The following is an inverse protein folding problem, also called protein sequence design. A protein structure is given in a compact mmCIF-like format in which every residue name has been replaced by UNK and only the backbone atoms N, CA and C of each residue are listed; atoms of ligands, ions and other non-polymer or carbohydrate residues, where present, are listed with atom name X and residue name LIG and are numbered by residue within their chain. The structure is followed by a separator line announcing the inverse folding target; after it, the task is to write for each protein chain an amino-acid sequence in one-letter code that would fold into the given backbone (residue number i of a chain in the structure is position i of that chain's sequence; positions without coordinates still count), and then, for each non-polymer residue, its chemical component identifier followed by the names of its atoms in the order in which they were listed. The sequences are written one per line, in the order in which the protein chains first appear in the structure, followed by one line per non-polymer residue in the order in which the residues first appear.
data_IF_038392206886
#
_entry.id   IF_038392206886
#
_cell.length_a   1.000
_cell.length_b   1.000
_cell.length_c   1.000
_cell.angle_alpha   90.00
_cell.angle_beta   90.00
_cell.angle_gamma   90.00
#
_symmetry.space_group_name_H-M   'P 1'
#
loop_
_entity.id
_entity.type
_entity.pdbx_description
1 polymer ?
#
# COMPACT_ATOMS: atom_id res chain seq x y z
N UNK A 1 24.87 2.42 -16.99
CA UNK A 1 23.31 2.28 -16.11
C UNK A 1 22.01 2.47 -17.62
N UNK A 2 21.44 1.50 -17.59
CA UNK A 2 20.41 1.36 -18.26
C UNK A 2 19.27 2.06 -17.25
N UNK A 3 18.11 2.79 -17.74
CA UNK A 3 16.98 3.36 -17.25
C UNK A 3 16.38 2.71 -17.99
N UNK A 4 16.27 1.92 -19.27
CA UNK A 4 14.80 1.30 -19.56
C UNK A 4 14.52 -0.25 -19.00
N UNK A 5 12.85 -0.51 -18.97
CA UNK A 5 13.06 -1.42 -18.70
C UNK A 5 13.52 -2.97 -19.46
N UNK A 6 13.15 -3.56 -18.79
CA UNK A 6 13.47 -4.90 -19.54
C UNK A 6 12.39 -5.56 -20.32
N UNK A 7 12.80 -6.52 -21.37
CA UNK A 7 11.64 -6.86 -22.38
C UNK A 7 10.34 -7.45 -21.14
N UNK A 8 10.78 -8.22 -20.07
CA UNK A 8 9.83 -8.85 -19.36
C UNK A 8 8.70 -7.94 -18.68
N UNK A 9 9.51 -6.87 -18.01
CA UNK A 9 8.84 -5.65 -17.54
C UNK A 9 8.19 -4.97 -18.30
N UNK A 10 9.02 -4.69 -19.36
CA UNK A 10 7.66 -3.73 -20.41
C UNK A 10 6.25 -4.75 -20.80
N UNK A 11 6.77 -6.21 -21.04
CA UNK A 11 5.72 -7.52 -21.05
C UNK A 11 4.66 -6.59 -19.78
N UNK A 12 5.16 -6.85 -18.40
CA UNK A 12 4.35 -7.01 -17.51
C UNK A 12 3.62 -5.77 -17.50
N UNK A 13 4.31 -4.16 -17.87
CA UNK A 13 3.84 -3.23 -17.71
C UNK A 13 2.18 -2.94 -18.67
N UNK A 14 2.47 -3.32 -20.12
CA UNK A 14 1.72 -3.82 -21.12
C UNK A 14 0.18 -4.48 -20.50
N UNK A 15 0.98 -5.52 -20.13
CA UNK A 15 -0.43 -6.54 -19.84
C UNK A 15 -1.71 -6.54 -18.48
N UNK A 16 -0.72 -5.62 -17.65
CA UNK A 16 -1.33 -5.21 -16.35
C UNK A 16 -2.04 -3.81 -16.80
N UNK A 17 -1.25 -2.61 -17.54
CA UNK A 17 -2.25 -1.65 -18.54
C UNK A 17 -3.57 -2.47 -19.09
N UNK A 18 -3.22 -3.29 -19.92
CA UNK A 18 -4.76 -3.73 -20.85
C UNK A 18 -5.53 -4.30 -20.28
N UNK A 19 -5.20 -5.48 -19.09
CA UNK A 19 -5.94 -5.80 -18.00
C UNK A 19 -7.11 -4.85 -17.09
N UNK A 20 -6.28 -3.60 -16.64
CA UNK A 20 -6.66 -2.44 -15.58
C UNK A 20 -7.77 -1.33 -16.35
N UNK A 21 -7.17 -1.28 -17.82
CA UNK A 21 -8.48 -0.47 -18.92
C UNK A 21 -9.75 -1.41 -19.18
N UNK A 22 -10.10 -2.51 -18.58
CA UNK A 22 -11.61 -3.00 -18.88
C UNK A 22 -12.04 -2.74 -18.07
N UNK A 23 -12.11 -2.11 -16.86
CA UNK A 23 -12.18 -1.03 -15.82
C UNK A 23 -11.66 0.68 -15.56
N UNK A 24 -13.21 0.82 -15.91
CA UNK A 24 -13.04 2.90 -16.74
C UNK A 24 -13.39 3.37 -15.25
N UNK A 25 -12.92 4.82 -15.72
CA UNK A 25 -13.62 5.98 -14.33
C UNK A 25 -14.69 5.53 -13.64
N UNK A 26 -15.26 5.52 -14.95
CA UNK A 26 -16.76 4.94 -14.33
C UNK A 26 -17.38 3.86 -13.74
N UNK A 27 -16.47 3.15 -13.48
CA UNK A 27 -16.78 1.49 -13.02
C UNK A 27 -16.11 2.34 -11.37
N UNK A 28 -14.77 2.50 -11.46
CA UNK A 28 -14.08 2.97 -10.03
C UNK A 28 -15.42 4.54 -9.40
N UNK A 29 -15.69 5.15 -9.67
CA UNK A 29 -16.91 5.91 -9.56
C UNK A 29 -17.98 5.46 -8.81
N UNK A 30 -17.97 4.57 -9.69
CA UNK A 30 -19.51 3.46 -8.88
C UNK A 30 -19.46 3.04 -7.75
N UNK A 31 -18.14 1.95 -7.76
CA UNK A 31 -17.73 1.65 -6.82
C UNK A 31 -16.89 2.15 -5.66
N UNK A 32 -16.64 3.23 -5.52
CA UNK A 32 -16.70 4.37 -4.49
C UNK A 32 -17.61 5.04 -3.74
N UNK A 33 -18.92 5.23 -4.52
CA UNK A 33 -19.69 6.23 -4.29
C UNK A 33 -20.42 5.04 -3.73
N UNK A 34 -20.62 3.81 -4.24
CA UNK A 34 -21.23 2.79 -3.48
C UNK A 34 -20.72 2.04 -1.71
N UNK A 35 -19.20 2.38 -1.72
CA UNK A 35 -18.65 1.95 -0.84
C UNK A 35 -18.38 -0.09 -0.96
N UNK A 36 -18.16 -0.16 -2.32
CA UNK A 36 -18.23 -1.74 -2.91
C UNK A 36 -16.79 -2.01 -3.02
N UNK A 37 -16.23 -3.41 -2.40
CA UNK A 37 -15.19 -3.75 -2.84
C UNK A 37 -15.25 -4.46 -4.38
N UNK A 38 -14.21 -3.61 -4.88
CA UNK A 38 -14.20 -4.37 -6.83
C UNK A 38 -13.93 -5.92 -7.07
N UNK A 39 -14.71 -6.36 -6.88
CA UNK A 39 -14.52 -8.06 -6.92
C UNK A 39 -14.07 -8.34 -8.29
N UNK A 40 -15.01 -8.00 -8.95
CA UNK A 40 -14.63 -8.13 -10.11
C UNK A 40 -13.14 -7.94 -10.77
N UNK A 41 -12.82 -6.25 -10.65
CA UNK A 41 -11.16 -6.24 -10.82
C UNK A 41 -10.28 -7.29 -10.14
N UNK A 42 -10.44 -7.71 -8.54
CA UNK A 42 -10.18 -8.34 -7.96
C UNK A 42 -9.81 -9.81 -8.50
N UNK A 43 -10.57 -10.18 -9.13
CA UNK A 43 -11.00 -11.33 -9.95
C UNK A 43 -10.29 -11.10 -11.29
N UNK A 44 -10.41 -10.53 -11.93
CA UNK A 44 -9.67 -10.27 -13.07
C UNK A 44 -7.80 -10.54 -12.60
N UNK A 45 -7.22 -9.58 -11.94
CA UNK A 45 -6.10 -9.60 -11.40
C UNK A 45 -5.50 -11.09 -10.69
N UNK A 46 -6.55 -11.65 -10.00
CA UNK A 46 -6.39 -13.31 -9.42
C UNK A 46 -6.19 -14.41 -10.86
N UNK A 47 -6.99 -14.18 -11.84
CA UNK A 47 -7.17 -15.11 -12.81
C UNK A 47 -5.87 -14.86 -13.67
N UNK A 48 -5.38 -13.36 -13.92
CA UNK A 48 -3.83 -13.30 -14.45
C UNK A 48 -2.45 -13.71 -13.71
N UNK A 49 -2.64 -13.88 -12.54
CA UNK A 49 -1.88 -14.53 -11.28
C UNK A 49 -1.12 -13.41 -10.75
N UNK A 50 -1.29 -11.96 -10.64
CA UNK A 50 -0.82 -11.29 -10.52
C UNK A 50 -0.47 -10.67 -8.96
N UNK A 51 -1.67 -11.31 -8.64
CA UNK A 51 -1.41 -11.11 -6.75
C UNK A 51 -0.28 -12.22 -6.43
N UNK A 52 0.27 -13.65 -6.86
CA UNK A 52 1.18 -13.86 -6.79
C UNK A 52 2.40 -13.29 -7.23
N UNK A 53 2.69 -12.10 -8.14
CA UNK A 53 3.94 -12.13 -8.07
C UNK A 53 5.78 -12.07 -7.66
N UNK A 54 5.34 -11.81 -6.01
CA UNK A 54 6.44 -11.69 -4.97
C UNK A 54 6.36 -12.89 -4.42
N UNK A 55 5.32 -13.99 -4.16
CA UNK A 55 5.28 -15.43 -3.70
C UNK A 55 6.47 -16.01 -4.66
N UNK A 56 7.15 -17.09 -3.67
CA UNK A 56 8.29 -18.42 -4.65
C UNK A 56 7.13 -19.38 -5.81
N UNK A 57 8.30 -19.73 -6.54
CA UNK A 57 7.34 -20.53 -7.30
C UNK A 57 6.99 -21.21 -7.02
N UNK A 58 7.51 -22.31 -5.79
CA UNK A 58 7.52 -23.66 -5.30
C UNK A 58 5.98 -23.58 -4.25
N UNK A 59 5.31 -22.14 -4.02
CA UNK A 59 4.19 -22.11 -3.46
C UNK A 59 3.21 -21.32 -4.51
N UNK A 60 2.92 -21.54 -6.00
CA UNK A 60 2.43 -21.01 -6.91
C UNK A 60 2.45 -19.82 -7.30
N UNK A 61 3.63 -18.72 -7.09
CA UNK A 61 3.73 -17.50 -7.33
C UNK A 61 4.82 -17.51 -8.26
N UNK A 62 5.60 -16.09 -8.79
CA UNK A 62 6.00 -16.06 -10.12
C UNK A 62 7.24 -15.75 -9.39
N UNK A 63 7.83 -15.48 -8.16
CA UNK A 63 8.90 -15.22 -7.54
C UNK A 63 9.43 -14.10 -8.48
N UNK A 64 9.27 -13.08 -8.74
CA UNK A 64 9.31 -11.55 -9.30
C UNK A 64 9.80 -10.69 -8.27
N UNK A 65 10.88 -10.02 -8.48
CA UNK A 65 11.15 -8.76 -7.52
C UNK A 65 10.24 -7.68 -7.20
N UNK A 66 10.42 -6.74 -6.32
CA UNK A 66 9.80 -6.11 -6.05
C UNK A 66 9.69 -4.72 -7.16
N UNK A 67 10.77 -5.14 -8.27
CA UNK A 67 10.53 -3.76 -9.18
C UNK A 67 9.59 -4.05 -10.10
N UNK A 68 9.40 -5.25 -10.01
CA UNK A 68 7.85 -5.57 -11.03
C UNK A 68 7.11 -5.62 -10.03
N UNK A 69 6.51 -5.60 -9.17
CA UNK A 69 5.75 -5.16 -8.37
C UNK A 69 5.15 -3.78 -8.15
N UNK A 70 6.13 -3.01 -8.46
CA UNK A 70 6.04 -1.11 -8.45
C UNK A 70 5.39 -0.88 -10.19
N UNK A 71 5.85 -1.88 -11.09
CA UNK A 71 5.25 -1.91 -12.23
C UNK A 71 3.91 -2.04 -12.10
N UNK A 72 3.71 -3.19 -12.02
CA UNK A 72 2.21 -3.86 -12.00
C UNK A 72 1.24 -2.51 -10.96
N UNK A 73 1.93 -1.93 -9.70
CA UNK A 73 0.69 -1.36 -9.22
C UNK A 73 1.14 0.15 -8.81
N UNK A 74 2.03 0.54 -10.39
CA UNK A 74 2.11 2.01 -11.06
C UNK A 74 1.04 2.32 -11.99
N UNK A 75 0.86 0.57 -12.55
CA UNK A 75 -0.07 0.84 -13.59
C UNK A 75 -1.67 0.73 -13.60
N UNK A 76 -1.46 -0.28 -12.22
CA UNK A 76 -3.08 -0.73 -11.70
C UNK A 76 -3.65 1.42 -11.47
N UNK A 77 -2.81 2.05 -10.69
CA UNK A 77 -2.82 3.18 -10.06
C UNK A 77 -3.47 4.27 -10.83
N UNK A 78 -2.43 4.10 -12.27
CA UNK A 78 -2.79 4.74 -13.12
C UNK A 78 -3.88 4.49 -14.37
N UNK A 79 -4.60 3.39 -14.13
CA UNK A 79 -5.70 2.80 -15.11
C UNK A 79 -6.32 3.84 -14.57
N UNK A 80 -6.94 4.61 -13.89
CA UNK A 80 -8.57 4.95 -13.33
C UNK A 80 -8.36 4.89 -11.81
N UNK A 81 -8.49 3.30 -11.42
CA UNK A 81 -9.22 3.00 -10.07
C UNK A 81 -7.86 3.53 -8.99
N UNK A 82 -7.23 4.19 -8.85
CA UNK A 82 -6.15 4.91 -8.06
C UNK A 82 -5.82 3.97 -6.93
N UNK A 83 -6.25 4.50 -5.79
CA UNK A 83 -6.06 3.67 -4.46
C UNK A 83 -7.37 2.41 -4.15
N UNK A 84 -8.50 3.06 -4.82
CA UNK A 84 -9.40 2.15 -4.40
C UNK A 84 -8.84 0.62 -5.39
N UNK A 85 -8.15 0.72 -6.42
CA UNK A 85 -7.65 -0.56 -7.19
C UNK A 85 -6.30 -1.01 -6.54
N UNK A 86 -5.41 -0.31 -6.30
CA UNK A 86 -4.27 -0.71 -5.88
C UNK A 86 -4.39 -0.90 -4.82
N UNK A 87 -5.46 -0.45 -2.88
CA UNK A 87 -5.20 -1.15 -2.40
C UNK A 87 -6.38 -2.47 -1.90
N UNK A 88 -7.16 -3.09 -3.35
CA UNK A 88 -7.76 -3.74 -2.60
C UNK A 88 -6.70 -5.79 -3.11
N UNK A 89 -5.50 -4.79 -3.71
CA UNK A 89 -4.15 -6.05 -3.95
C UNK A 89 -3.16 -6.20 -3.20
N UNK A 90 -2.82 -4.69 -2.62
CA UNK A 90 -1.22 -4.85 -2.59
C UNK A 90 -0.95 -5.19 -1.57
N UNK A 91 -2.10 -5.75 -0.59
CA UNK A 91 -1.59 -6.37 0.60
C UNK A 91 -1.46 -7.86 0.74
N UNK A 92 -1.78 -8.44 -0.06
CA UNK A 92 -1.51 -9.78 -0.89
C UNK A 92 -0.32 -9.59 -1.46
N UNK A 93 0.54 -8.94 -1.86
CA UNK A 93 2.15 -8.46 -2.14
C UNK A 93 2.69 -8.68 -1.34
N UNK A 94 2.96 -7.17 -0.73
CA UNK A 94 3.57 -6.90 0.61
C UNK A 94 3.38 -7.17 1.80
N UNK A 95 1.91 -7.90 2.48
CA UNK A 95 1.52 -8.15 3.22
C UNK A 95 2.23 -9.40 3.93
N UNK A 96 2.47 -10.92 2.24
CA UNK A 96 3.20 -11.80 2.62
C UNK A 96 4.91 -11.62 2.70
N UNK A 97 5.42 -10.85 2.34
CA UNK A 97 6.68 -10.83 2.85
C UNK A 97 7.58 -11.32 4.17
N UNK A 98 6.80 -10.87 5.28
CA UNK A 98 6.98 -11.86 6.45
C UNK A 98 6.79 -13.44 6.70
N UNK A 99 5.66 -13.81 5.73
CA UNK A 99 5.43 -14.74 5.96
C UNK A 99 6.41 -15.71 4.81
N UNK A 100 6.38 -15.10 3.97
CA UNK A 100 7.56 -15.84 2.90
C UNK A 100 8.98 -16.15 3.72
N UNK A 101 9.89 -15.11 4.44
CA UNK A 101 10.99 -15.42 4.41
C UNK A 101 10.95 -15.54 5.77
N UNK A 102 9.89 -15.71 7.03
CA UNK A 102 10.35 -16.26 8.53
C UNK A 102 8.92 -17.17 8.66
N UNK A 103 7.97 -17.74 7.87
CA UNK A 103 7.01 -18.82 8.23
C UNK A 103 7.85 -20.06 8.26
N UNK A 104 6.86 -20.57 9.23
CA UNK A 104 7.34 -22.39 8.43
C UNK A 104 6.90 -22.62 7.27
N UNK A 105 7.68 -24.15 6.84
CA UNK A 105 7.30 -24.52 5.29
C UNK A 105 5.73 -25.04 5.35
N UNK A 106 5.43 -25.63 6.63
CA UNK A 106 3.90 -25.63 6.74
C UNK A 106 3.01 -24.95 6.49
N UNK A 107 3.36 -23.54 7.31
CA UNK A 107 2.49 -21.93 7.38
C UNK A 107 2.63 -21.56 6.47
N UNK A 108 3.71 -21.14 5.01
CA UNK A 108 3.91 -21.20 3.59
C UNK A 108 2.91 -22.05 3.09
N UNK A 109 3.23 -23.65 3.16
CA UNK A 109 3.05 -24.21 1.96
C UNK A 109 0.96 -24.04 1.84
N UNK A 110 0.46 -23.87 3.69
CA UNK A 110 -1.34 -23.97 3.60
C UNK A 110 -1.48 -22.32 3.77
N UNK A 111 -0.91 -21.26 3.29
CA UNK A 111 -1.00 -19.75 3.33
C UNK A 111 -0.65 -19.10 2.31
N UNK A 112 0.75 -19.52 1.47
CA UNK A 112 0.84 -19.02 0.20
C UNK A 112 0.37 -18.84 -1.25
N UNK A 113 -0.08 -20.25 -1.15
CA UNK A 113 -0.78 -21.02 -2.73
C UNK A 113 -2.29 -20.13 -2.53
N UNK A 114 -2.58 -20.09 -1.41
CA UNK A 114 -4.19 -19.47 -1.50
C UNK A 114 -4.09 -17.58 -1.54
N UNK A 115 -3.42 -17.14 -1.50
CA UNK A 115 -3.14 -16.11 -1.53
C UNK A 115 -2.47 -15.75 -3.27
N UNK A 116 -1.81 -16.61 -3.38
CA UNK A 116 -1.11 -16.44 -4.97
C UNK A 116 -2.43 -16.11 -5.93
N UNK A 117 -3.60 -17.49 -5.52
CA UNK A 117 -4.87 -17.67 -6.06
C UNK A 117 -5.89 -16.68 -5.99
N UNK A 118 -5.83 -15.82 -5.00
CA UNK A 118 -6.95 -14.86 -4.47
C UNK A 118 -8.23 -15.79 -3.70
N UNK A 119 -7.98 -16.81 -3.79
CA UNK A 119 -8.82 -17.66 -3.45
C UNK A 119 -9.03 -17.16 -1.57
N UNK A 120 -7.66 -16.62 -0.88
CA UNK A 120 -7.72 -16.32 0.46
C UNK A 120 -7.41 -14.28 0.75
N UNK A 121 -7.85 -13.68 0.86
CA UNK A 121 -7.92 -12.48 1.12
C UNK A 121 -7.30 -11.96 2.55
N UNK A 122 -6.71 -11.46 2.52
CA UNK A 122 -5.27 -10.94 4.10
C UNK A 122 -5.58 -9.62 3.82
N UNK A 123 -5.82 -9.12 5.32
CA UNK A 123 -5.93 -7.71 6.15
C UNK A 123 -4.54 -7.68 6.74
N UNK A 124 -4.04 -6.72 7.13
CA UNK A 124 -3.19 -6.07 7.86
C UNK A 124 -3.24 -5.18 9.35
N UNK A 125 -2.84 -6.01 10.51
CA UNK A 125 -3.39 -5.56 12.18
C UNK A 125 -2.18 -5.17 12.39
N UNK A 126 -1.89 -4.37 12.22
CA UNK A 126 -0.63 -3.33 12.87
C UNK A 126 -1.28 -2.13 14.10
N UNK A 127 -1.76 -1.18 13.89
CA UNK A 127 -1.92 0.34 14.33
C UNK A 127 -2.66 -0.46 15.07
N UNK A 128 -2.92 0.63 16.38
CA UNK A 128 -4.26 0.93 17.58
C UNK A 128 -4.27 2.43 17.69
N UNK A 129 -5.45 2.56 18.73
CA UNK A 129 -5.76 4.06 18.72
C UNK A 129 -5.09 4.34 19.43
N UNK A 130 -4.18 3.80 19.98
CA UNK A 130 -2.96 4.47 21.37
C UNK A 130 -1.56 4.06 20.69
N UNK A 131 -1.17 3.95 19.25
CA UNK A 131 -0.19 3.29 18.76
C UNK A 131 -0.20 3.34 17.37
N UNK A 132 -0.17 4.59 16.88
CA UNK A 132 -0.17 5.06 15.45
C UNK A 132 1.79 4.70 14.87
N UNK A 133 1.84 6.23 14.91
CA UNK A 133 3.66 6.19 14.67
C UNK A 133 4.26 5.76 15.82
N UNK A 134 4.11 5.41 17.22
CA UNK A 134 5.29 4.72 17.87
C UNK A 134 4.07 2.93 17.90
N UNK A 135 4.54 2.26 17.07
CA UNK A 135 4.41 1.25 16.82
C UNK A 135 4.77 0.28 18.21
N UNK A 136 6.16 0.74 18.93
CA UNK A 136 6.19 0.10 19.86
C UNK A 136 5.51 -0.13 21.45
N UNK A 137 4.57 0.79 21.28
CA UNK A 137 3.31 1.41 22.14
C UNK A 137 1.62 0.25 22.12
N UNK A 138 1.70 -0.76 20.72
CA UNK A 138 0.85 -1.56 21.23
C UNK A 138 0.49 -2.18 22.39
N UNK A 139 -1.01 -2.68 22.74
CA UNK A 139 -1.61 -2.96 23.98
C UNK A 139 -1.79 -4.32 23.40
N UNK A 140 -2.30 -4.90 22.22
CA UNK A 140 -3.20 -5.89 21.84
C UNK A 140 -2.32 -6.70 22.18
N UNK A 141 -2.74 -7.75 23.01
CA UNK A 141 -1.71 -8.58 24.05
C UNK A 141 -1.79 -10.29 23.67
N UNK A 142 -1.47 -11.58 23.32
CA UNK A 142 -1.52 -12.67 23.04
C UNK A 142 -1.18 -13.72 24.20
N UNK A 143 -1.81 -14.10 24.99
CA UNK A 143 -1.54 -14.90 26.18
C UNK A 143 -1.74 -16.27 25.87
N UNK A 144 -0.27 -17.10 26.01
CA UNK A 144 -0.10 -18.01 25.34
C UNK A 144 -1.08 -19.61 26.45
N UNK A 145 -1.43 -20.44 25.79
CA UNK A 145 -2.73 -21.09 26.74
C UNK A 145 -2.45 -22.40 25.82
N UNK A 146 -1.52 -23.25 26.24
CA UNK A 146 -0.79 -24.31 25.34
C UNK A 146 -0.65 -24.67 24.17
N UNK A 147 -1.67 -25.07 23.07
CA UNK A 147 -0.82 -24.97 21.78
C UNK A 147 -1.50 -23.96 20.82
N UNK A 148 -2.01 -23.00 21.57
CA UNK A 148 -2.73 -21.77 21.45
C UNK A 148 -2.35 -20.70 21.91
N UNK A 149 -2.83 -19.18 21.22
CA UNK A 149 -2.65 -17.90 22.13
C UNK A 149 -4.12 -17.76 22.02
N UNK A 150 -4.82 -16.85 23.13
CA UNK A 150 -5.56 -16.04 23.56
C UNK A 150 -5.43 -14.86 22.89
N UNK A 151 -5.77 -14.05 22.27
CA UNK A 151 -5.71 -12.44 21.75
C UNK A 151 -7.02 -11.77 22.34
N UNK A 152 -6.47 -10.69 22.89
CA UNK A 152 -7.45 -9.58 22.76
C UNK A 152 -6.43 -7.86 23.08
N UNK A 153 -7.42 -7.24 22.44
CA UNK A 153 -7.21 -6.10 22.21
C UNK A 153 -8.14 -5.51 20.81
N UNK A 154 -7.28 -4.61 20.74
CA UNK A 154 -8.17 -3.39 19.37
C UNK A 154 -7.20 -3.34 18.45
N UNK A 155 -7.90 -2.79 17.09
CA UNK A 155 -6.98 -2.32 15.97
C UNK A 155 -7.50 -1.40 15.04
N UNK A 156 -6.85 -0.35 14.64
CA UNK A 156 -7.89 0.38 13.67
C UNK A 156 -6.59 0.68 12.54
N UNK A 157 -7.59 1.25 11.37
CA UNK A 157 -6.91 1.37 9.91
C UNK A 157 -7.10 0.52 9.14
N UNK A 158 -7.17 -0.65 9.52
CA UNK A 158 -7.34 -2.12 9.19
C UNK A 158 -8.24 -2.29 7.55
N UNK A 159 -7.15 -2.25 6.89
CA UNK A 159 -7.59 -2.45 5.38
C UNK A 159 -7.96 -3.56 4.75
N UNK A 160 -9.44 -3.60 4.18
CA UNK A 160 -9.76 -4.38 3.82
C UNK A 160 -10.49 -5.83 4.74
N UNK A 161 -10.68 -5.48 5.87
CA UNK A 161 -10.89 -6.41 6.96
C UNK A 161 -12.58 -7.07 6.87
N UNK A 162 -13.15 -6.45 6.46
CA UNK A 162 -14.36 -7.28 5.84
C UNK A 162 -14.72 -8.03 4.93
N UNK A 163 -13.55 -7.87 3.55
CA UNK A 163 -13.18 -8.91 2.59
C UNK A 163 -12.44 -10.46 3.20
N UNK A 164 -11.35 -9.88 4.12
CA UNK A 164 -10.68 -10.93 4.43
C UNK A 164 -11.10 -11.83 5.01
N UNK A 165 -9.96 -13.48 4.97
CA UNK A 165 -10.40 -14.48 5.68
C UNK A 165 -9.15 -14.58 6.37
N UNK A 166 -7.93 -13.75 6.44
CA UNK A 166 -7.38 -13.87 7.53
C UNK A 166 -6.76 -12.99 7.83
N UNK A 167 -5.74 -12.63 9.18
CA UNK A 167 -5.23 -11.44 9.51
C UNK A 167 -3.62 -11.87 9.61
N UNK A 168 -2.84 -11.15 9.23
CA UNK A 168 -1.70 -10.63 9.36
C UNK A 168 -1.75 -10.00 10.67
N UNK A 169 -1.30 -10.21 11.69
CA UNK A 169 -1.89 -9.50 13.15
C UNK A 169 -0.74 -9.27 14.16
N UNK A 170 -0.14 -8.26 14.51
CA UNK A 170 1.35 -7.95 15.28
C UNK A 170 0.55 -7.75 16.68
N UNK A 171 0.79 -8.55 17.50
CA UNK A 171 0.56 -8.47 19.14
C UNK A 171 1.96 -8.51 20.15
N UNK A 172 1.37 -8.00 21.26
CA UNK A 172 2.54 -8.49 22.30
C UNK A 172 2.45 -10.03 22.94
N UNK A 173 3.58 -10.86 23.52
CA UNK A 173 3.63 -11.75 24.04
C UNK A 173 4.19 -11.45 25.65
N UNK A 174 4.57 -10.11 24.99
CA UNK A 174 5.28 -9.32 27.37
C UNK A 174 4.73 -8.76 26.65
N UNK A 175 5.01 -7.81 28.18
CA UNK A 175 4.15 -6.12 28.35
C UNK A 175 5.23 -5.49 28.26
N UNK A 176 4.71 -4.56 27.88
CA UNK A 176 5.89 -3.45 27.61
C UNK A 176 7.27 -2.86 28.68
N UNK A 177 6.60 -3.00 29.78
CA UNK A 177 7.13 -3.11 31.06
C UNK A 177 8.03 -3.99 31.29
N UNK A 178 8.05 -4.87 30.78
CA UNK A 178 8.90 -6.36 31.08
C UNK A 178 10.06 -6.13 30.09
N UNK A 179 9.80 -5.31 28.96
CA UNK A 179 11.49 -6.29 28.07
C UNK A 179 12.22 -4.74 28.58
N UNK A 180 13.35 -4.83 27.75
CA UNK A 180 14.78 -3.74 28.25
C UNK A 180 14.17 -3.10 26.90
N UNK A 181 14.45 -3.66 25.62
CA UNK A 181 13.96 -3.12 24.20
C UNK A 181 12.49 -2.92 23.79
N UNK A 182 11.71 -1.80 23.82
CA UNK A 182 10.53 -1.58 23.99
C UNK A 182 9.88 -2.07 22.35
N UNK A 183 10.98 -2.46 21.65
CA UNK A 183 10.51 -3.29 20.28
C UNK A 183 10.14 -5.04 20.52
N UNK A 184 10.94 -5.21 21.69
CA UNK A 184 10.79 -7.13 21.67
C UNK A 184 9.78 -7.85 22.98
N UNK A 185 9.43 -9.04 23.03
CA UNK A 185 7.90 -9.10 23.35
C UNK A 185 6.98 -8.82 22.40
N UNK A 186 7.08 -8.38 21.21
CA UNK A 186 6.08 -9.17 20.11
C UNK A 186 6.44 -10.07 19.24
N UNK A 187 5.06 -10.34 18.95
CA UNK A 187 4.90 -11.42 18.06
C UNK A 187 4.01 -11.56 16.79
N UNK A 188 4.20 -12.11 16.17
CA UNK A 188 3.85 -11.74 14.51
C UNK A 188 2.76 -12.98 14.44
N UNK A 189 1.73 -12.70 13.70
CA UNK A 189 1.07 -14.37 13.71
C UNK A 189 0.24 -14.13 11.77
N UNK A 190 -0.59 -14.74 10.99
CA UNK A 190 -1.22 -14.88 10.14
C UNK A 190 -1.96 -16.12 10.16
N UNK A 191 -3.32 -15.80 10.84
CA UNK A 191 -4.74 -16.62 11.62
C UNK A 191 -5.40 -15.95 11.17
N UNK A 192 -6.64 -17.31 11.20
CA UNK A 192 -8.17 -17.07 10.44
C UNK A 192 -8.72 -15.60 11.49
N UNK A 193 -9.38 -14.45 10.77
CA UNK A 193 -10.17 -13.59 11.28
C UNK A 193 -11.70 -14.02 11.44
N UNK A 194 -11.17 -14.65 12.51
CA UNK A 194 -13.14 -15.16 13.00
C UNK A 194 -13.79 -14.31 13.79
N UNK A 195 -15.04 -14.41 12.62
CA UNK A 195 -16.10 -12.81 13.14
C UNK A 195 -17.11 -13.00 14.70
N UNK A 196 -16.93 -14.43 14.66
CA UNK A 196 -17.72 -14.65 16.24
C UNK A 196 -16.36 -13.98 17.42
N UNK A 197 -15.51 -14.27 17.23
CA UNK A 197 -14.34 -13.24 18.19
C UNK A 197 -13.88 -12.12 17.72
N UNK A 198 -14.09 -11.41 16.57
CA UNK A 198 -13.35 -9.86 16.41
C UNK A 198 -14.59 -9.04 15.44
N UNK A 199 -14.85 -8.19 16.06
CA UNK A 199 -16.41 -7.11 15.91
C UNK A 199 -15.29 -5.98 14.84
N UNK A 200 -15.76 -6.09 13.97
CA UNK A 200 -14.95 -5.70 12.45
C UNK A 200 -16.35 -4.12 12.21
N UNK A 201 -16.22 -2.88 12.48
CA UNK A 201 -16.72 -1.86 12.60
C UNK A 201 -15.97 -0.87 11.19
N UNK A 202 -16.62 -0.52 9.99
CA UNK A 202 -16.09 0.28 9.12
C UNK A 202 -15.63 1.48 9.65
N UNK A 203 -14.82 2.25 8.78
CA UNK A 203 -14.27 3.98 9.25
C UNK A 203 -14.65 4.75 8.42
N UNK A 204 -15.96 5.50 8.10
CA UNK A 204 -16.04 6.34 7.04
C UNK A 204 -14.86 7.18 6.97
N UNK A 205 -14.28 7.67 5.63
CA UNK A 205 -12.93 8.47 5.03
C UNK A 205 -13.43 9.18 4.27
N UNK A 206 -12.43 10.11 3.73
CA UNK A 206 -12.26 11.24 2.54
C UNK A 206 -12.41 10.35 1.48
N UNK A 207 -11.93 9.39 0.68
CA UNK A 207 -11.28 8.52 -0.46
C UNK A 207 -11.16 7.21 -0.01
N UNK A 208 -10.78 6.53 -1.29
CA UNK A 208 -10.66 4.80 -1.39
C UNK A 208 -11.81 4.68 -0.75
N UNK A 209 -13.38 4.84 -0.74
CA UNK A 209 -14.25 4.06 -0.17
C UNK A 209 -14.67 2.56 -0.75
N UNK A 210 -14.13 2.31 -2.14
CA UNK A 210 -14.43 0.98 -2.79
C UNK A 210 -13.44 -0.17 -1.79
N UNK A 211 -12.22 -0.05 -0.93
CA UNK A 211 -11.87 -0.54 0.40
C UNK A 211 -12.05 -0.13 1.35
N UNK A 212 -12.20 -0.68 2.22
CA UNK A 212 -12.97 -0.79 3.77
C UNK A 212 -11.75 -0.47 4.73
N UNK A 213 -11.68 0.13 5.58
CA UNK A 213 -10.89 0.38 6.47
C UNK A 213 -11.92 0.56 8.26
N UNK A 214 -10.83 -0.08 8.82
CA UNK A 214 -12.03 -0.80 9.61
C UNK A 214 -11.18 -0.81 11.21
N UNK A 215 -11.98 -0.58 12.20
CA UNK A 215 -11.52 -1.31 13.39
C UNK A 215 -11.72 -2.15 13.80
N UNK A 216 -10.90 -2.91 14.88
CA UNK A 216 -10.84 -4.08 14.86
C UNK A 216 -11.43 -4.29 16.61
N UNK A 217 -12.38 -4.59 17.03
CA UNK A 217 -12.33 -5.13 18.30
C UNK A 217 -12.36 -6.83 19.09
N UNK A 218 -11.10 -6.98 19.48
CA UNK A 218 -10.63 -8.89 19.37
C UNK A 218 -11.09 -8.69 20.90
N UNK A 219 -11.56 -10.15 20.93
CA UNK A 219 -11.97 -10.74 22.39
C UNK A 219 -12.11 -11.49 22.13
N UNK A 220 -11.15 -12.65 22.59
CA UNK A 220 -10.64 -13.97 23.08
C UNK A 220 -10.46 -14.71 21.84
N UNK A 221 -9.54 -14.23 20.63
CA UNK A 221 -9.59 -14.36 19.62
C UNK A 221 -8.38 -16.07 20.09
N UNK A 222 -8.82 -16.88 18.92
CA UNK A 222 -7.63 -17.78 19.44
C UNK A 222 -6.91 -18.46 18.25
N UNK A 223 -5.74 -18.52 18.61
CA UNK A 223 -5.20 -18.16 17.04
C UNK A 223 -3.59 -19.89 17.84
N UNK A 224 -4.11 -20.94 16.80
CA UNK A 224 -2.82 -21.62 16.93
C UNK A 224 -1.27 -21.09 17.18
N UNK A 225 -0.73 -22.30 17.58
CA UNK A 225 0.74 -22.03 17.73
C UNK A 225 1.25 -21.55 16.36
N UNK A 226 0.78 -22.75 15.27
CA UNK A 226 1.44 -23.15 14.26
C UNK A 226 1.32 -21.82 13.24
N UNK A 227 0.62 -20.78 13.42
CA UNK A 227 0.22 -19.39 12.97
C UNK A 227 0.85 -18.38 13.16
N UNK A 228 1.77 -18.69 14.52
CA UNK A 228 3.21 -17.52 14.66
C UNK A 228 3.90 -17.50 13.31
N UNK A 229 4.48 -16.69 13.36
CA UNK A 229 5.68 -16.48 12.09
C UNK A 229 6.75 -15.92 12.85
N UNK A 230 7.93 -17.01 12.72
CA UNK A 230 9.07 -16.98 13.37
C UNK A 230 8.79 -17.12 14.67
N UNK A 231 9.85 -16.66 15.79
CA UNK A 231 10.03 -16.77 16.81
C UNK A 231 9.12 -15.93 18.02
N UNK A 232 8.72 -16.38 19.04
CA UNK A 232 7.82 -15.64 20.15
C UNK A 232 9.19 -14.45 20.39
N UNK A 233 7.86 -13.02 20.48
CA UNK A 233 8.84 -11.85 21.12
C UNK A 233 9.82 -11.32 19.85
N UNK A 234 10.26 -11.67 18.85
CA UNK A 234 10.64 -11.35 17.32
C UNK A 234 9.74 -10.35 16.61
N UNK A 235 8.31 -10.48 16.50
CA UNK A 235 7.47 -9.78 15.56
C UNK A 235 7.68 -8.84 14.77
N UNK A 236 8.41 -8.30 15.92
CA UNK A 236 8.54 -6.15 15.17
C UNK A 236 9.95 -6.55 14.03
N UNK A 237 11.02 -7.02 14.34
CA UNK A 237 12.02 -7.41 13.49
C UNK A 237 10.69 -7.94 12.09
N UNK A 238 10.69 -9.05 12.29
CA UNK A 238 9.88 -9.64 10.87
C UNK A 238 8.70 -8.74 10.32
N UNK A 239 7.78 -7.87 10.94
CA UNK A 239 7.41 -7.38 10.14
C UNK A 239 8.60 -5.99 9.41
N UNK A 240 9.07 -5.89 10.19
CA UNK A 240 10.25 -4.61 9.43
C UNK A 240 10.83 -4.96 7.94
N UNK A 241 10.68 -6.16 7.97
CA UNK A 241 11.18 -7.17 6.03
C UNK A 241 10.41 -6.64 5.27
N UNK A 242 8.70 -6.36 5.61
CA UNK A 242 7.75 -5.98 4.90
C UNK A 242 7.62 -4.20 4.96
N UNK A 243 8.29 -3.72 5.24
CA UNK A 243 7.88 -2.15 5.35
C UNK A 243 8.89 -1.46 4.30
N UNK A 244 10.04 -1.70 4.19
CA UNK A 244 10.40 -1.04 2.85
C UNK A 244 9.81 -1.68 1.15
N UNK A 245 9.44 -2.88 1.17
CA UNK A 245 8.75 -3.13 0.53
C UNK A 245 7.47 -2.37 0.03
N UNK A 246 6.84 -2.02 0.94
CA UNK A 246 5.34 -1.64 1.44
C UNK A 246 5.75 0.46 0.99
N UNK A 247 7.04 0.80 1.55
CA UNK A 247 6.81 2.09 0.74
C UNK A 247 7.40 1.87 -0.66
N UNK A 248 8.01 1.03 -1.28
CA UNK A 248 8.48 1.45 -2.67
C UNK A 248 6.98 1.26 -3.18
N UNK A 249 5.85 0.25 -2.94
CA UNK A 249 5.11 -0.29 -3.82
C UNK A 249 3.61 0.73 -3.47
N UNK A 250 3.47 1.45 -2.21
CA UNK A 250 3.10 2.85 -2.53
C UNK A 250 3.88 3.99 -3.42
N UNK A 251 4.88 4.12 -3.27
CA UNK A 251 5.22 5.68 -3.74
C UNK A 251 5.47 4.83 -5.85
N UNK A 252 4.95 3.79 -6.09
CA UNK A 252 4.77 3.05 -7.22
C UNK A 252 3.28 3.65 -7.64
N UNK A 253 2.31 3.58 -6.50
CA UNK A 253 0.88 3.99 -6.67
C UNK A 253 1.16 5.26 -6.57
N UNK A 254 1.38 6.20 -6.06
CA UNK A 254 1.61 7.42 -5.70
C UNK A 254 1.68 8.24 -7.01
N UNK A 255 2.69 7.75 -7.91
CA UNK A 255 3.53 7.92 -8.99
C UNK A 255 1.95 7.95 -10.20
N UNK A 256 1.58 6.63 -10.15
CA UNK A 256 0.71 6.13 -11.12
C UNK A 256 -0.54 7.21 -11.09
N UNK A 257 -1.35 7.74 -9.62
CA UNK A 257 -1.94 8.55 -9.56
C UNK A 257 -1.73 10.27 -10.22
N UNK A 258 -0.43 10.22 -9.57
CA UNK A 258 0.18 11.71 -10.42
C UNK A 258 0.16 11.74 -11.56
N UNK A 259 0.38 10.50 -12.18
CA UNK A 259 0.50 10.43 -13.91
C UNK A 259 -0.75 10.81 -14.61
N UNK A 260 -1.79 9.87 -14.06
CA UNK A 260 -3.23 9.76 -15.14
C UNK A 260 -3.91 11.37 -14.61
N UNK A 261 -3.95 11.97 -13.39
CA UNK A 261 -4.32 13.13 -13.04
C UNK A 261 -3.24 14.29 -14.10
N UNK A 262 -2.13 14.09 -13.94
CA UNK A 262 -1.77 15.36 -15.01
C UNK A 262 -2.11 14.92 -16.89
N UNK A 263 -2.40 13.67 -17.37
CA UNK A 263 -2.59 13.55 -18.36
C UNK A 263 -3.96 14.05 -18.98
N UNK A 264 -4.95 13.96 -17.84
CA UNK A 264 -6.53 14.56 -17.56
C UNK A 264 -6.49 16.18 -17.53
N UNK A 265 -5.14 16.33 -16.73
CA UNK A 265 -5.32 17.99 -16.97
C UNK A 265 -4.74 18.53 -18.09
N UNK A 266 -3.71 17.54 -18.89
CA UNK A 266 -3.10 18.16 -20.01
C UNK A 266 -4.09 17.64 -21.10
N UNK A 267 -4.84 16.99 -21.43
CA UNK A 267 -5.95 16.76 -21.97
C UNK A 267 -7.25 17.88 -21.87
N UNK A 268 -7.71 18.31 -20.81
CA UNK A 268 -8.92 19.36 -20.51
C UNK A 268 -8.32 20.67 -20.99
N UNK A 269 -6.94 20.70 -20.38
CA UNK A 269 -6.28 22.19 -20.58
C UNK A 269 -5.97 22.31 -22.45
N UNK A 270 -6.26 21.47 -23.35
CA UNK A 270 -5.92 21.50 -24.53
C UNK A 270 -7.82 21.47 -25.16
N UNK A 271 -8.43 21.09 -24.21
CA UNK A 271 -9.50 20.82 -24.68
C UNK A 271 -10.54 22.34 -24.51
N UNK A 272 -10.22 22.69 -23.08
CA UNK A 272 -11.24 23.33 -22.53
C UNK A 272 -11.25 24.94 -23.18
N UNK A 273 -11.66 25.52 -23.52
CA UNK A 273 -11.55 26.48 -24.32
C UNK A 273 -12.56 27.76 -23.70
N UNK A 274 -11.61 29.29 -23.15
CA UNK A 274 -11.92 30.31 -22.28
C UNK A 274 -11.30 31.51 -23.69
N UNK A 275 -12.29 32.64 -23.29
CA UNK A 275 -11.86 33.83 -24.31
C UNK A 275 -11.31 33.02 -25.97
N UNK A 276 -11.91 32.51 -26.17
CA UNK A 276 -11.13 32.01 -27.79
C UNK A 276 -10.17 31.29 -27.95
N UNK A 277 -9.72 30.71 -27.00
CA UNK A 277 -8.72 29.65 -27.02
C UNK A 277 -8.55 28.84 -25.94
N UNK A 278 -7.81 27.42 -26.70
CA UNK A 278 -7.09 26.73 -25.33
C UNK A 278 -7.24 27.07 -24.15
N UNK A 279 -7.26 26.86 -22.58
CA UNK A 279 -6.95 27.85 -21.71
C UNK A 279 -5.08 27.05 -21.49
N UNK A 280 -4.86 25.36 -22.03
CA UNK A 280 -3.71 25.27 -21.65
C UNK A 280 -2.42 26.25 -22.96
N UNK A 281 -2.79 27.24 -23.74
CA UNK A 281 -2.23 28.35 -24.32
C UNK A 281 -1.54 29.49 -22.75
N UNK A 282 -1.68 29.11 -21.72
CA UNK A 282 -2.06 30.18 -20.37
C UNK A 282 -0.45 29.54 -19.87
N UNK A 283 0.86 30.31 -20.14
CA UNK A 283 1.96 29.54 -19.09
C UNK A 283 1.33 29.95 -17.25
N UNK A 284 0.51 30.11 -17.29
CA UNK A 284 0.29 29.53 -15.71
C UNK A 284 -0.55 28.25 -15.39
N UNK A 285 -0.68 27.84 -16.27
CA UNK A 285 -1.30 26.44 -16.53
C UNK A 285 -0.25 25.82 -16.68
N UNK A 286 0.18 26.27 -17.95
CA UNK A 286 1.89 24.82 -18.35
C UNK A 286 2.82 25.02 -17.73
N UNK A 287 3.17 25.93 -16.65
CA UNK A 287 4.50 26.08 -15.78
C UNK A 287 4.10 24.93 -14.56
N UNK A 288 2.75 24.82 -14.00
CA UNK A 288 2.48 24.01 -12.82
C UNK A 288 2.64 22.40 -13.70
N UNK A 289 1.60 22.61 -14.86
CA UNK A 289 1.93 21.09 -15.14
C UNK A 289 3.15 20.34 -15.81
N UNK A 290 3.95 21.16 -16.33
CA UNK A 290 5.46 20.96 -16.53
C UNK A 290 6.23 20.72 -15.55
N UNK A 291 6.48 21.58 -14.65
CA UNK A 291 6.85 21.29 -12.81
C UNK A 291 6.37 19.84 -12.40
N UNK A 292 4.89 19.27 -12.50
CA UNK A 292 4.44 18.35 -11.85
C UNK A 292 5.39 16.63 -12.85
N UNK A 293 5.25 17.20 -14.23
CA UNK A 293 5.60 16.12 -14.57
C UNK A 293 7.46 16.24 -14.46
N UNK A 294 8.13 16.80 -14.30
CA UNK A 294 9.68 16.75 -13.65
C UNK A 294 9.86 16.71 -12.74
N UNK A 295 8.85 16.91 -11.82
CA UNK A 295 8.79 16.24 -10.33
C UNK A 295 8.73 14.55 -10.16
N UNK A 296 7.20 14.41 -11.41
CA UNK A 296 7.62 12.45 -11.21
C UNK A 296 8.54 12.29 -11.69
N UNK A 297 9.32 12.40 -12.83
CA UNK A 297 10.20 11.76 -13.30
C UNK A 297 11.21 11.51 -12.44
N UNK A 298 11.39 13.14 -11.89
CA UNK A 298 13.01 12.65 -10.38
C UNK A 298 12.40 12.16 -9.17
N UNK A 299 11.01 11.23 -9.13
CA UNK A 299 10.26 10.68 -8.04
C UNK A 299 10.70 9.28 -8.50
N UNK A 300 10.35 8.68 -9.62
CA UNK A 300 10.57 7.69 -10.19
C UNK A 300 11.93 7.39 -10.12
N UNK A 301 12.77 8.08 -10.72
CA UNK A 301 14.36 7.52 -10.60
C UNK A 301 14.95 7.15 -9.56
N UNK A 302 14.37 7.92 -8.23
CA UNK A 302 14.54 7.40 -7.05
C UNK A 302 13.83 6.08 -6.53
N UNK A 303 12.93 5.81 -6.99
CA UNK A 303 11.93 4.85 -6.89
C UNK A 303 12.48 3.65 -7.52
N UNK A 304 13.04 3.33 -8.54
CA UNK A 304 13.82 2.41 -9.90
C UNK A 304 14.84 2.33 -8.77
N UNK A 305 16.14 3.15 -8.19
CA UNK A 305 16.93 2.93 -7.82
C UNK A 305 16.40 2.10 -6.23
N UNK A 306 15.72 2.77 -5.32
CA UNK A 306 15.20 1.78 -4.17
C UNK A 306 15.16 0.19 -4.35
N UNK A 307 14.09 0.20 -5.44
CA UNK A 307 13.81 -1.32 -6.03
C UNK A 307 15.03 -1.81 -6.20
N UNK A 308 15.54 -1.23 -7.50
CA UNK A 308 16.92 -2.22 -7.51
C UNK A 308 17.73 -2.87 -6.77
N UNK A 309 18.20 -1.52 -5.47
CA UNK A 309 18.88 -1.90 -4.14
C UNK A 309 18.13 -3.10 -3.36
N UNK A 310 17.22 -3.40 -3.46
CA UNK A 310 15.86 -4.28 -2.28
C UNK A 310 16.75 -5.47 -3.27
N UNK A 311 15.96 -5.79 -4.84
CA UNK A 311 16.39 -6.64 -5.31
C UNK A 311 17.68 -7.64 -5.70
N UNK A 312 18.68 -7.00 -5.51
CA UNK A 312 19.75 -7.23 -5.32
C UNK A 312 20.95 -7.18 -3.79
N UNK A 313 19.53 -7.45 -2.47
CA UNK A 313 19.92 -7.53 -1.48
C UNK A 313 20.51 -6.51 -0.75
N UNK A 314 21.00 -5.52 -1.10
CA UNK A 314 21.65 -4.51 -0.82
C UNK A 314 20.72 -3.69 0.45
N UNK A 315 21.50 -3.00 1.20
CA UNK A 315 20.69 -1.39 1.82
C UNK A 315 20.05 -0.48 0.97
N UNK A 316 18.84 -0.85 1.21
CA UNK A 316 17.62 0.07 0.63
C UNK A 316 17.13 1.26 1.92
N UNK A 317 16.98 0.93 3.10
CA UNK A 317 16.27 1.50 3.68
C UNK A 317 16.05 3.50 3.33
N UNK A 318 17.32 4.22 3.41
CA UNK A 318 17.28 5.37 2.52
C UNK A 318 16.68 5.61 1.54
N UNK A 319 16.71 4.91 0.62
CA UNK A 319 16.17 4.94 -0.66
C UNK A 319 14.83 5.00 -0.70
N UNK A 320 14.30 3.99 0.03
CA UNK A 320 13.00 3.56 0.19
C UNK A 320 12.09 4.61 1.04
N UNK A 321 13.01 4.93 1.87
CA UNK A 321 11.94 6.35 2.64
C UNK A 321 11.94 7.75 1.44
N UNK A 322 13.02 7.67 1.04
CA UNK A 322 13.63 9.05 -0.05
C UNK A 322 12.19 9.09 -1.11
N UNK A 323 12.36 7.63 -1.43
CA UNK A 323 11.20 7.22 -2.84
C UNK A 323 10.01 7.77 -2.39
N UNK A 324 9.42 6.98 -1.63
CA UNK A 324 8.08 7.18 -0.80
C UNK A 324 8.14 8.24 -0.44
N UNK A 325 8.32 9.41 -0.22
CA UNK A 325 8.67 11.22 0.41
C UNK A 325 8.35 11.33 -0.91
N UNK A 326 9.34 11.29 -2.08
CA UNK A 326 9.15 11.99 -3.46
C UNK A 326 7.96 11.58 -4.27
N UNK A 327 7.77 10.64 -4.10
CA UNK A 327 6.28 9.83 -4.82
C UNK A 327 5.35 10.54 -4.45
N UNK A 328 5.11 10.81 -3.00
CA UNK A 328 3.92 10.92 -2.54
C UNK A 328 3.57 12.38 -2.91
N UNK A 329 4.78 13.40 -2.51
CA UNK A 329 4.64 14.76 -2.78
C UNK A 329 4.21 15.04 -4.25
N UNK A 330 5.02 14.62 -5.40
CA UNK A 330 5.37 14.82 -6.48
C UNK A 330 4.01 14.25 -6.80
N UNK A 331 3.08 13.04 -6.80
CA UNK A 331 1.78 13.03 -7.00
C UNK A 331 0.69 12.96 -6.37
N UNK A 332 0.57 13.83 -5.18
CA UNK A 332 -0.01 14.70 -4.57
C UNK A 332 -0.34 16.34 -5.33
N UNK A 333 1.16 17.02 -5.62
CA UNK A 333 1.19 17.79 -6.23
C UNK A 333 0.65 17.94 -7.69
N UNK A 334 1.16 17.00 -8.34
CA UNK A 334 -0.06 16.73 -9.90
C UNK A 334 -1.49 16.52 -9.61
N UNK A 335 -1.67 15.82 -8.66
CA UNK A 335 -3.32 15.72 -8.63
C UNK A 335 -4.04 17.32 -8.11
N UNK A 336 -2.97 17.82 -7.16
CA UNK A 336 -3.89 19.62 -6.88
C UNK A 336 -3.98 20.56 -7.92
N UNK A 337 -2.36 20.37 -8.83
CA UNK A 337 -2.82 20.98 -10.26
C UNK A 337 -3.28 20.91 -11.29
N UNK A 338 -4.20 19.58 -11.26
CA UNK A 338 -4.99 18.38 -12.07
C UNK A 338 -6.27 19.61 -11.94
N UNK A 339 -6.75 19.29 -10.34
CA UNK A 339 -7.64 19.44 -9.85
C UNK A 339 -7.67 21.19 -10.21
N UNK A 340 -6.96 21.95 -10.00
CA UNK A 340 -7.21 23.38 -10.58
C UNK A 340 -7.11 23.66 -11.80
N UNK A 341 -6.39 23.17 -12.59
CA UNK A 341 -6.72 23.23 -13.99
C UNK A 341 -8.31 23.14 -14.37
N UNK A 342 -8.98 22.13 -14.24
CA UNK A 342 -9.83 22.02 -14.40
C UNK A 342 -11.17 22.96 -13.63
N UNK A 343 -10.92 23.54 -12.63
CA UNK A 343 -11.78 24.57 -12.08
C UNK A 343 -12.43 23.88 -11.51
N UNK A 344 -13.90 24.46 -11.84
CA UNK A 344 -14.63 24.14 -10.91
C UNK A 344 -15.20 22.41 -11.50
N UNK A 345 -15.01 22.45 -12.68
CA UNK A 345 -15.11 21.29 -13.35
C UNK A 345 -14.40 20.08 -12.61
N UNK A 346 -13.12 20.50 -12.02
CA UNK A 346 -12.21 19.47 -10.99
C UNK A 346 -12.66 19.29 -9.79
N UNK A 347 -13.87 19.89 -9.63
CA UNK A 347 -14.62 19.43 -8.20
C UNK A 347 -15.80 18.95 -8.25
N UNK A 348 -16.32 18.77 -9.96
CA UNK A 348 -17.71 17.93 -9.87
C UNK A 348 -16.76 16.17 -9.92
N UNK A 349 -17.60 15.22 -9.50
CA UNK A 349 -17.47 13.82 -9.68
C UNK A 349 -17.51 13.41 -10.86
N UNK A 350 -18.29 13.77 -11.81
CA UNK A 350 -18.00 13.06 -13.13
C UNK A 350 -16.47 13.69 -13.69
N UNK A 351 -16.04 14.51 -13.99
CA UNK A 351 -14.91 14.53 -13.94
C UNK A 351 -13.17 13.34 -13.41
N UNK A 352 -13.96 12.83 -12.49
CA UNK A 352 -12.85 11.94 -11.50
C UNK A 352 -11.98 12.61 -11.36
N UNK A 353 -11.30 13.91 -11.58
CA UNK A 353 -10.58 14.21 -10.78
C UNK A 353 -10.68 14.56 -9.13
N UNK A 354 -11.44 15.33 -9.09
CA UNK A 354 -11.25 15.02 -7.18
C UNK A 354 -11.30 13.62 -6.37
N UNK A 355 -11.76 12.54 -7.16
CA UNK A 355 -11.54 11.33 -6.47
C UNK A 355 -9.88 10.92 -6.61
N UNK A 356 -8.94 11.24 -7.57
CA UNK A 356 -7.92 11.03 -7.53
C UNK A 356 -7.03 12.03 -6.50
N UNK A 357 -7.53 13.28 -6.69
CA UNK A 357 -6.89 14.42 -5.40
C UNK A 357 -6.94 13.76 -3.81
N UNK A 358 -8.54 13.33 -3.47
CA UNK A 358 -9.11 12.66 -2.03
C UNK A 358 -7.59 11.84 -1.69
N UNK A 359 -7.57 10.82 -3.04
CA UNK A 359 -6.61 9.36 -2.68
C UNK A 359 -4.92 9.76 -2.94
N UNK A 360 -4.85 10.81 -3.64
CA UNK A 360 -3.28 11.26 -3.54
C UNK A 360 -2.90 11.85 -1.95
N UNK A 361 -3.73 12.20 -1.61
CA UNK A 361 -3.82 12.87 -0.01
C UNK A 361 -3.31 11.74 1.08
N UNK A 362 -3.56 10.68 0.73
CA UNK A 362 -3.61 9.25 1.57
C UNK A 362 -1.59 9.15 1.61
N UNK A 363 -1.85 9.30 0.53
CA UNK A 363 0.15 8.70 0.25
C UNK A 363 1.26 9.82 1.24
N UNK A 364 0.30 11.20 1.23
CA UNK A 364 1.39 11.69 2.63
C UNK A 364 0.97 11.00 3.61
N UNK A 365 0.12 10.49 4.40
CA UNK A 365 0.49 10.22 5.46
C UNK A 365 0.48 8.98 6.35
N UNK A 366 -0.12 8.07 5.08
CA UNK A 366 -0.28 6.27 5.05
C UNK A 366 0.90 5.95 4.39
N UNK A 367 1.55 4.65 4.56
CA UNK A 367 1.99 4.05 5.91
C UNK A 367 2.73 4.45 6.85
N UNK A 368 3.31 5.29 6.61
CA UNK A 368 4.53 5.92 7.36
C UNK A 368 4.22 7.25 6.70
N UNK A 369 3.97 8.47 7.29
CA UNK A 369 3.87 9.53 7.44
C UNK A 369 4.81 10.87 6.77
N UNK A 370 4.64 11.59 6.24
CA UNK A 370 6.40 11.98 5.65
C UNK A 370 7.13 12.86 6.88
N UNK A 371 6.76 13.67 7.89
CA UNK A 371 6.99 13.61 9.18
C UNK A 371 8.36 12.57 10.00
N UNK A 372 7.51 11.25 9.74
CA UNK A 372 8.59 10.10 9.87
C UNK A 372 9.62 9.87 9.66
N UNK A 373 9.26 10.09 7.84
CA UNK A 373 10.18 9.81 6.89
C UNK A 373 11.46 10.70 6.98
N UNK A 374 11.02 12.01 7.14
CA UNK A 374 12.10 13.05 7.71
C UNK A 374 12.94 13.12 8.78
N UNK A 375 12.07 12.22 9.54
CA UNK A 375 12.84 12.14 10.80
C UNK A 375 13.59 11.46 10.91
N UNK A 376 13.50 9.81 10.54
CA UNK A 376 14.21 9.10 9.66
C UNK A 376 15.76 9.68 9.19
N UNK A 377 15.30 10.05 7.89
CA UNK A 377 16.34 10.81 6.98
C UNK A 377 17.43 11.79 8.33
N UNK A 378 16.95 12.75 8.94
CA UNK A 378 17.49 13.84 9.80
C UNK A 378 18.15 12.78 10.66
N UNK A 379 17.95 11.67 11.35
CA UNK A 379 18.68 11.25 13.22
C UNK A 379 19.75 10.41 11.85
N UNK A 380 18.68 9.36 11.51
CA UNK A 380 19.94 7.84 10.92
C UNK A 380 20.24 8.31 9.56
N UNK A 381 20.34 9.10 8.88
CA UNK A 381 21.25 9.29 7.64
C UNK A 381 21.84 10.37 7.83
N UNK A 382 21.45 11.60 8.29
CA UNK A 382 22.41 13.11 8.79
C UNK A 382 23.28 12.98 9.84
N UNK A 383 22.63 11.70 10.51
CA UNK A 383 23.27 11.67 11.70
C UNK A 383 22.98 13.06 12.75
N UNK A 384 21.96 13.78 13.00
CA UNK A 384 21.62 14.85 13.74
C UNK A 384 20.90 14.43 15.11
N UNK A 385 20.95 14.85 15.75
CA UNK A 385 20.60 14.39 17.27
C UNK A 385 19.53 13.90 16.77
N UNK A 386 18.52 13.30 17.76
CA UNK A 386 17.37 12.96 17.79
C UNK A 386 16.72 13.49 19.10
N UNK A 387 15.25 14.09 18.20
CA UNK A 387 14.36 14.70 18.54
C UNK A 387 13.72 14.41 19.92
N UNK A 388 13.14 13.10 20.29
CA UNK A 388 12.96 12.03 21.39
C UNK A 388 13.32 11.02 21.25
#
# INVERSE_FOLDING_TARGET
MNFELTDDQELIRRSVAELARKFDDQYWMEKDQAHEFPTEFYKAIADGGWLGMTIPTEYGGHGLGITEATILLEEVAKSGGAMNAASSIHLSIFGMQPVVVHGSDELKARTLPKVATGDVHVCFGVTEPGAGLDTSRITTFAKRDGDRYIVNGRKVWISKAMESDKILLLTRTQSYDEVAKKTDGMTLFITDLDRSRVDIRPIRKMGRNAVSSNELFIDNLEVPVEDRIGEEGKGFQYILDGLNPERMLIAAEALGIGRVALEKAVKYGNEREVFGRPIGMNQGLQFPLADSLARLDAAELMLRKATWLYDHGKPCGREANTAKYLCADAGFTAADRALQTHGGMGYAEEYHITRYFREARLMKIAPVSQEMILNFLGSNVLKLPRSY
#
